data_IF_496951623245
#
_entry.id   IF_496951623245
#
_cell.length_a   1.000
_cell.length_b   1.000
_cell.length_c   1.000
_cell.angle_alpha   90.00
_cell.angle_beta   90.00
_cell.angle_gamma   90.00
#
_symmetry.space_group_name_H-M   'P 1'
#
loop_
_entity.id
_entity.type
_entity.pdbx_description
1 polymer ?
#
# COMPACT_ATOMS: atom_id res chain seq x y z
N UNK A 1 17.58 -14.12 -4.36
CA UNK A 1 18.00 -13.07 -3.91
C UNK A 1 17.27 -13.68 -2.38
N UNK A 2 18.12 -12.33 -1.45
CA UNK A 2 17.56 -12.63 -0.46
C UNK A 2 16.71 -11.32 0.36
N UNK A 3 15.71 -11.87 0.85
CA UNK A 3 14.49 -11.01 0.46
C UNK A 3 13.61 -10.83 2.08
N UNK A 4 13.76 -9.95 2.65
CA UNK A 4 13.12 -9.55 4.33
C UNK A 4 11.79 -8.94 3.77
N UNK A 5 10.51 -10.28 4.46
CA UNK A 5 9.55 -9.17 4.26
C UNK A 5 9.40 -8.43 5.34
N UNK A 6 8.91 -7.27 5.98
CA UNK A 6 8.82 -6.36 6.84
C UNK A 6 7.36 -6.09 7.22
N UNK A 7 6.89 -7.29 8.16
CA UNK A 7 5.38 -7.15 8.51
C UNK A 7 4.72 -8.46 7.72
N UNK A 8 4.46 -9.07 8.65
CA UNK A 8 3.87 -10.66 8.22
C UNK A 8 1.80 -10.60 8.18
N UNK A 9 1.39 -9.29 7.95
CA UNK A 9 -0.24 -9.20 7.04
C UNK A 9 -0.15 -10.01 5.92
N UNK A 10 -1.89 -9.59 5.48
CA UNK A 10 -1.97 -10.24 4.34
C UNK A 10 -1.51 -10.54 3.26
N UNK A 11 -0.95 -9.21 3.04
CA UNK A 11 0.11 -9.11 1.99
C UNK A 11 1.32 -9.30 1.69
N UNK A 12 2.01 -9.36 2.69
CA UNK A 12 3.37 -9.72 3.58
C UNK A 12 3.70 -11.37 3.48
N UNK A 13 2.45 -11.35 4.41
CA UNK A 13 2.14 -13.50 4.38
C UNK A 13 2.26 -14.14 2.81
N UNK A 14 1.19 -13.32 2.10
CA UNK A 14 1.15 -13.89 0.74
C UNK A 14 2.15 -13.70 -0.23
N UNK A 15 3.23 -12.27 -0.66
CA UNK A 15 4.46 -12.65 -1.26
C UNK A 15 5.36 -13.24 -0.65
N UNK A 16 5.67 -13.16 0.92
CA UNK A 16 6.79 -14.47 1.78
C UNK A 16 6.47 -15.73 1.02
N UNK A 17 5.60 -16.40 0.85
CA UNK A 17 5.01 -17.55 0.88
C UNK A 17 5.26 -17.91 -0.45
N UNK A 18 5.20 -16.99 -1.59
CA UNK A 18 5.23 -17.35 -3.08
C UNK A 18 6.63 -16.80 -3.32
N UNK A 19 7.34 -15.83 -2.78
CA UNK A 19 8.61 -15.77 -3.04
C UNK A 19 9.81 -16.82 -2.84
N UNK A 20 9.36 -17.80 -1.15
CA UNK A 20 9.87 -18.40 -0.75
C UNK A 20 9.86 -19.88 -1.59
N UNK A 21 8.59 -19.44 -1.82
CA UNK A 21 8.24 -21.58 -2.71
C UNK A 21 8.55 -21.27 -3.82
N UNK A 22 8.99 -19.89 -4.50
CA UNK A 22 10.24 -19.88 -5.64
C UNK A 22 11.47 -20.04 -5.52
N UNK A 23 11.76 -20.59 -4.42
CA UNK A 23 13.53 -20.73 -4.04
C UNK A 23 14.23 -19.51 -3.57
N UNK A 24 13.82 -18.24 -3.57
CA UNK A 24 14.40 -17.02 -2.55
C UNK A 24 14.64 -17.47 -1.20
N UNK A 25 15.87 -16.72 -0.85
CA UNK A 25 15.98 -17.07 0.91
C UNK A 25 15.13 -15.86 1.45
N UNK A 26 14.04 -15.93 1.61
CA UNK A 26 13.41 -15.46 2.53
C UNK A 26 13.03 -15.12 3.65
N UNK A 27 13.33 -14.24 4.09
CA UNK A 27 13.12 -13.90 5.87
C UNK A 27 11.70 -12.58 6.31
N UNK A 28 11.51 -12.92 7.23
CA UNK A 28 10.54 -12.21 7.51
C UNK A 28 10.59 -11.54 9.08
N UNK A 29 10.12 -10.26 8.82
CA UNK A 29 10.12 -9.77 10.41
C UNK A 29 8.29 -9.93 11.08
N UNK A 30 8.34 -10.33 12.22
CA UNK A 30 7.01 -10.47 12.92
C UNK A 30 6.65 -10.48 14.15
N UNK A 31 5.53 -9.80 15.10
CA UNK A 31 5.51 -10.02 16.04
C UNK A 31 4.54 -11.06 16.49
N UNK A 32 4.30 -11.33 18.17
CA UNK A 32 3.61 -11.44 18.67
C UNK A 32 2.91 -13.34 18.27
N UNK A 33 1.20 -13.02 18.11
CA UNK A 33 1.53 -14.66 17.66
C UNK A 33 1.62 -14.73 16.30
N UNK A 34 1.40 -14.04 15.39
CA UNK A 34 1.93 -14.31 14.10
C UNK A 34 3.10 -14.78 14.02
N UNK A 35 4.47 -14.03 14.81
CA UNK A 35 5.91 -14.62 14.81
C UNK A 35 5.55 -16.45 15.54
N UNK A 36 5.05 -16.45 16.67
CA UNK A 36 5.28 -17.86 17.19
C UNK A 36 4.44 -18.55 16.27
N UNK A 37 3.52 -18.56 15.63
CA UNK A 37 2.90 -19.42 14.73
C UNK A 37 3.55 -19.63 13.55
N UNK A 38 4.29 -19.08 12.97
CA UNK A 38 5.03 -18.83 11.84
C UNK A 38 6.33 -19.67 11.72
N UNK A 39 6.71 -19.46 13.30
CA UNK A 39 8.02 -20.15 13.44
C UNK A 39 7.95 -21.77 13.61
N UNK A 40 6.65 -22.09 14.00
CA UNK A 40 5.99 -23.21 14.33
C UNK A 40 5.46 -24.23 13.21
N UNK A 41 4.66 -23.19 12.43
CA UNK A 41 4.03 -24.41 11.44
C UNK A 41 4.08 -23.97 9.78
N UNK A 42 5.28 -22.26 9.89
CA UNK A 42 5.31 -21.87 8.39
C UNK A 42 4.57 -21.01 7.75
N UNK A 43 4.29 -20.80 6.58
CA UNK A 43 3.25 -19.78 6.24
C UNK A 43 2.54 -20.76 5.28
N UNK A 44 1.26 -20.65 5.29
CA UNK A 44 -0.13 -20.69 4.48
C UNK A 44 -0.14 -20.38 3.50
N UNK A 45 -0.58 -20.01 2.06
CA UNK A 45 -1.07 -19.34 0.94
C UNK A 45 -2.20 -20.08 0.18
N UNK A 46 -3.42 -19.96 0.71
CA UNK A 46 -4.48 -20.43 -0.60
C UNK A 46 -5.11 -19.37 -1.66
N UNK A 47 -4.89 -19.78 -2.72
CA UNK A 47 -5.11 -18.96 -4.04
C UNK A 47 -5.56 -19.82 -4.97
N UNK A 48 -7.16 -19.61 -5.43
CA UNK A 48 -7.90 -20.61 -5.99
C UNK A 48 -8.01 -22.14 -6.51
N UNK A 49 -8.24 -22.95 -5.41
CA UNK A 49 -7.86 -24.08 -5.02
C UNK A 49 -6.33 -24.57 -4.76
N UNK A 50 -5.41 -23.80 -5.28
CA UNK A 50 -3.96 -24.39 -4.54
C UNK A 50 -3.69 -23.77 -3.40
N UNK A 51 -3.23 -24.30 -2.66
CA UNK A 51 -2.67 -24.15 -1.36
C UNK A 51 -1.00 -24.38 -1.63
N UNK A 52 0.03 -23.31 -1.18
CA UNK A 52 1.40 -23.02 -1.36
C UNK A 52 1.54 -23.39 0.41
N UNK A 53 2.46 -23.89 0.74
CA UNK A 53 3.25 -23.84 1.86
C UNK A 53 4.67 -23.46 1.98
N UNK A 54 5.08 -22.97 2.76
CA UNK A 54 6.31 -22.13 2.74
C UNK A 54 7.14 -22.01 4.08
N UNK A 55 8.40 -22.65 4.50
CA UNK A 55 9.28 -22.22 5.77
C UNK A 55 10.18 -21.09 5.72
N UNK A 56 10.19 -19.98 6.11
CA UNK A 56 10.76 -18.89 6.55
C UNK A 56 11.36 -18.16 7.32
N UNK A 57 12.70 -17.80 7.26
CA UNK A 57 13.74 -17.54 8.97
C UNK A 57 12.69 -15.65 9.35
N UNK A 58 12.18 -16.47 10.40
CA UNK A 58 10.93 -15.13 11.29
C UNK A 58 11.51 -14.92 12.36
N UNK A 59 11.86 -13.94 12.28
CA UNK A 59 12.04 -12.56 13.76
C UNK A 59 11.09 -11.45 14.33
N UNK A 60 11.36 -11.65 15.18
CA UNK A 60 11.07 -10.06 16.15
C UNK A 60 12.28 -9.03 15.79
N UNK A 61 13.21 -9.57 15.72
CA UNK A 61 14.49 -8.75 16.37
C UNK A 61 15.09 -8.80 14.88
N UNK A 62 15.25 -7.47 13.90
CA UNK A 62 15.51 -7.54 12.90
C UNK A 62 17.10 -7.65 12.85
N UNK A 63 18.19 -7.73 13.64
CA UNK A 63 19.56 -8.23 13.71
C UNK A 63 19.48 -9.63 13.44
N UNK A 64 18.40 -10.48 14.10
CA UNK A 64 18.91 -11.97 13.62
C UNK A 64 18.98 -12.12 11.94
N UNK A 65 18.33 -11.35 11.67
CA UNK A 65 18.33 -11.85 9.64
C UNK A 65 19.13 -11.50 8.87
N UNK A 66 19.95 -9.90 9.20
CA UNK A 66 21.70 -9.62 8.56
C UNK A 66 21.01 -9.26 7.61
N UNK A 67 21.83 -8.47 6.35
CA UNK A 67 21.83 -7.81 5.39
C UNK A 67 21.30 -9.02 4.40
N UNK A 68 20.79 -7.47 3.60
CA UNK A 68 19.51 -8.17 2.51
C UNK A 68 19.45 -7.70 0.92
N UNK A 69 19.24 -8.70 0.39
CA UNK A 69 19.37 -7.64 -1.08
C UNK A 69 17.91 -6.50 -1.10
N UNK A 70 16.90 -6.87 -0.90
CA UNK A 70 15.83 -6.63 -0.83
C UNK A 70 15.21 -6.74 0.72
N UNK A 71 14.53 -5.47 1.09
CA UNK A 71 13.20 -5.21 2.06
C UNK A 71 12.14 -5.04 1.52
N UNK A 72 11.33 -5.17 1.45
CA UNK A 72 9.91 -4.81 1.33
C UNK A 72 9.32 -5.08 2.29
N UNK A 73 8.97 -4.02 2.67
CA UNK A 73 7.41 -3.11 4.02
C UNK A 73 6.68 -3.32 3.32
N UNK A 74 5.56 -4.17 4.43
CA UNK A 74 4.19 -4.31 4.00
C UNK A 74 3.40 -4.07 5.25
N UNK A 75 3.95 -3.07 5.86
CA UNK A 75 3.30 -2.72 7.46
C UNK A 75 2.59 -1.48 6.65
N UNK A 76 1.31 -1.36 7.87
CA UNK A 76 0.47 0.07 7.61
C UNK A 76 1.04 1.35 7.81
N UNK A 77 0.85 2.50 7.03
CA UNK A 77 1.38 3.41 6.91
C UNK A 77 1.38 3.80 8.92
N UNK A 78 0.46 3.88 9.67
CA UNK A 78 0.95 4.32 10.87
C UNK A 78 1.63 3.43 11.52
N UNK A 79 2.22 2.08 10.81
CA UNK A 79 3.31 1.79 11.28
C UNK A 79 4.56 1.83 11.10
N UNK A 80 4.87 2.53 9.75
CA UNK A 80 6.30 2.65 9.54
C UNK A 80 7.13 3.08 10.47
N UNK A 81 7.12 4.08 11.68
CA UNK A 81 7.84 3.98 12.50
C UNK A 81 8.99 3.10 13.23
N UNK A 82 8.43 1.42 12.98
CA UNK A 82 8.93 0.74 13.32
C UNK A 82 9.68 -0.26 12.39
N UNK A 83 9.65 0.13 10.97
CA UNK A 83 10.49 -0.22 9.89
C UNK A 83 11.64 1.10 9.94
N UNK A 84 12.01 2.30 10.46
CA UNK A 84 12.92 3.44 10.61
C UNK A 84 13.70 2.83 11.66
N UNK A 85 12.97 2.15 12.81
CA UNK A 85 14.02 1.94 14.06
C UNK A 85 14.53 0.49 14.03
N UNK A 86 14.23 0.22 12.77
CA UNK A 86 14.43 -1.88 12.38
C UNK A 86 15.59 -2.06 11.47
N UNK A 87 14.97 -1.28 10.21
CA UNK A 87 15.78 -1.71 9.44
C UNK A 87 17.48 -1.84 8.48
N UNK A 88 18.00 -0.68 9.93
CA UNK A 88 19.19 -0.67 9.52
C UNK A 88 20.39 -2.12 9.36
N UNK A 89 19.93 -2.85 10.55
CA UNK A 89 20.66 -4.16 10.44
C UNK A 89 20.06 -4.79 9.22
N UNK A 90 19.20 -4.81 8.83
CA UNK A 90 18.99 -5.53 7.15
C UNK A 90 18.92 -4.77 6.07
N UNK A 91 20.48 -3.50 5.90
CA UNK A 91 20.82 -2.92 5.08
C UNK A 91 22.35 -3.36 4.50
N UNK A 92 22.32 -3.77 3.26
CA UNK A 92 23.83 -4.16 2.92
C UNK A 92 24.03 -2.72 1.84
N UNK A 93 25.00 -3.21 1.35
CA UNK A 93 25.43 -2.05 0.11
C UNK A 93 24.39 -1.44 -1.01
N UNK A 94 23.83 -2.44 -1.35
CA UNK A 94 22.76 -2.74 -2.19
C UNK A 94 21.26 -2.34 -2.02
N UNK A 95 21.07 -2.87 -0.24
CA UNK A 95 19.83 -2.69 -0.25
C UNK A 95 18.55 -2.29 -0.70
N UNK A 96 17.52 -2.48 -1.66
CA UNK A 96 16.38 -1.65 -1.77
C UNK A 96 15.36 -1.57 -0.66
N UNK A 97 14.68 -0.81 -0.48
CA UNK A 97 13.80 -0.71 0.32
C UNK A 97 12.49 -0.17 0.22
N UNK A 98 11.97 -1.43 -0.31
CA UNK A 98 10.69 -0.94 -0.72
C UNK A 98 9.15 -0.97 -0.31
N UNK A 99 8.32 0.29 -0.50
CA UNK A 99 7.56 0.85 0.38
C UNK A 99 5.93 0.16 -0.13
N UNK A 100 5.57 -0.63 0.30
CA UNK A 100 4.23 -1.17 -0.01
C UNK A 100 2.96 -0.83 0.68
N UNK A 101 2.58 0.29 0.39
CA UNK A 101 1.49 1.51 1.28
C UNK A 101 0.28 1.49 0.31
N UNK A 102 -0.44 1.88 0.82
CA UNK A 102 -1.50 2.27 0.21
C UNK A 102 -1.64 3.76 0.28
N UNK A 103 -1.99 4.62 -0.71
CA UNK A 103 -2.44 6.38 -0.22
C UNK A 103 -1.06 7.27 -1.00
N UNK A 104 -0.77 8.37 -0.56
CA UNK A 104 0.11 9.11 -0.62
C UNK A 104 1.21 8.85 -0.10
N UNK A 105 2.46 8.30 -0.20
CA UNK A 105 3.94 7.90 0.57
C UNK A 105 4.16 8.74 0.78
N UNK A 106 4.99 8.51 2.22
CA UNK A 106 5.43 9.67 2.86
C UNK A 106 7.00 10.07 1.97
N UNK A 107 7.35 9.58 1.13
CA UNK A 107 8.42 10.10 0.59
C UNK A 107 7.91 10.84 -1.31
N UNK A 108 6.89 11.00 -1.35
CA UNK A 108 6.37 11.63 -2.36
C UNK A 108 7.11 12.85 -3.30
N UNK A 109 7.56 13.41 -2.00
CA UNK A 109 8.45 14.31 -2.76
C UNK A 109 9.96 14.10 -3.16
N UNK A 110 10.65 13.30 -2.74
CA UNK A 110 12.05 13.19 -2.87
C UNK A 110 11.91 12.23 -4.06
N UNK A 111 12.86 13.35 -4.85
CA UNK A 111 13.21 12.71 -6.32
C UNK A 111 12.02 13.37 -7.54
N UNK A 112 11.33 13.82 -7.14
CA UNK A 112 10.27 14.70 -7.97
C UNK A 112 11.36 15.76 -8.81
N UNK A 113 10.86 15.25 -9.92
CA UNK A 113 11.03 16.16 -11.21
C UNK A 113 10.95 17.86 -10.62
N UNK A 114 11.73 18.94 -10.81
CA UNK A 114 10.98 20.22 -11.33
C UNK A 114 10.59 20.54 -12.14
N UNK A 115 10.27 19.66 -12.77
CA UNK A 115 9.53 20.20 -13.93
C UNK A 115 7.73 19.95 -13.28
N UNK A 116 7.65 19.10 -11.96
CA UNK A 116 6.26 19.40 -11.61
C UNK A 116 6.16 19.91 -9.87
N UNK A 117 4.36 20.51 -10.10
CA UNK A 117 4.04 21.31 -9.12
C UNK A 117 4.74 20.74 -7.87
N UNK A 118 5.47 21.23 -7.13
CA UNK A 118 5.58 20.77 -5.61
C UNK A 118 4.10 20.32 -4.70
N UNK A 119 4.62 19.57 -4.24
CA UNK A 119 3.21 18.36 -3.36
C UNK A 119 3.17 19.64 -2.07
N UNK A 120 2.12 19.29 -1.68
CA UNK A 120 2.02 20.17 0.21
C UNK A 120 2.88 19.26 1.07
N UNK A 121 2.75 19.81 2.11
CA UNK A 121 3.79 19.33 3.06
C UNK A 121 3.27 18.18 3.60
N UNK A 122 4.39 16.89 4.00
CA UNK A 122 4.07 15.72 4.26
C UNK A 122 4.29 14.97 5.47
N UNK A 123 4.86 15.97 6.01
CA UNK A 123 5.23 15.76 7.55
C UNK A 123 4.26 14.46 8.83
N UNK A 124 3.38 14.62 8.33
CA UNK A 124 2.47 14.15 8.75
C UNK A 124 2.56 12.83 8.45
N UNK A 125 3.31 12.35 7.14
CA UNK A 125 3.22 11.00 6.95
C UNK A 125 4.55 10.19 7.17
N UNK A 126 5.47 10.95 8.02
CA UNK A 126 6.45 10.34 8.48
C UNK A 126 6.76 11.54 10.01
N UNK A 127 6.23 11.45 10.69
CA UNK A 127 5.97 12.10 11.70
C UNK A 127 7.53 12.08 12.71
N UNK A 128 8.55 13.35 13.10
CA UNK A 128 9.06 13.57 13.71
C UNK A 128 10.49 12.87 12.40
N UNK A 129 10.40 12.48 11.06
CA UNK A 129 11.26 12.23 10.13
C UNK A 129 12.20 11.05 10.16
N UNK A 130 11.75 10.71 11.23
CA UNK A 130 12.51 9.38 11.48
C UNK A 130 12.68 8.23 10.11
N UNK A 131 11.70 8.20 9.00
CA UNK A 131 12.10 7.56 7.96
C UNK A 131 12.94 8.35 6.81
N UNK A 132 12.79 9.54 6.74
CA UNK A 132 13.68 10.40 6.08
C UNK A 132 15.24 10.37 6.58
N UNK A 133 15.40 10.62 7.58
CA UNK A 133 16.50 10.50 8.31
C UNK A 133 17.20 9.14 8.52
N UNK A 134 16.59 7.84 8.31
CA UNK A 134 16.58 6.78 8.42
C UNK A 134 17.20 5.59 7.25
N UNK A 135 16.30 6.24 6.21
CA UNK A 135 16.41 5.69 5.13
C UNK A 135 17.34 6.66 3.43
N UNK A 136 18.13 6.25 3.45
CA UNK A 136 18.97 7.15 2.12
C UNK A 136 17.97 7.03 0.93
N UNK A 137 17.55 7.97 0.63
CA UNK A 137 16.52 8.25 -0.46
C UNK A 137 17.18 7.11 -1.85
N UNK A 138 18.67 6.92 -2.31
CA UNK A 138 18.88 6.19 -3.08
C UNK A 138 18.69 4.64 -2.88
N UNK A 139 17.99 4.63 -1.59
CA UNK A 139 17.53 2.83 -1.23
C UNK A 139 16.04 2.77 -1.96
N UNK A 140 15.10 4.15 -1.45
CA UNK A 140 13.76 3.95 -1.64
C UNK A 140 13.11 3.50 -2.68
N UNK A 141 11.98 2.78 -2.86
CA UNK A 141 11.42 1.92 -3.67
C UNK A 141 10.43 1.97 -3.58
N UNK A 142 9.44 2.98 -4.39
CA UNK A 142 8.05 2.88 -4.03
C UNK A 142 7.51 1.85 -5.02
N UNK A 143 6.02 1.68 -4.02
CA UNK A 143 5.18 0.44 -4.70
C UNK A 143 3.53 0.59 -5.00
N UNK A 144 2.93 -0.06 -5.54
CA UNK A 144 1.30 0.09 -5.70
C UNK A 144 1.35 -1.42 -6.00
N UNK A 145 0.40 -2.11 -4.79
CA UNK A 145 -0.09 -3.32 -4.32
C UNK A 145 -1.28 -3.30 -5.14
N UNK A 146 -1.72 -4.57 -6.36
CA UNK A 146 -2.70 -4.90 -6.56
C UNK A 146 -3.44 -6.25 -6.46
N UNK A 147 -3.24 -6.80 -5.12
CA UNK A 147 -3.36 -8.11 -5.01
C UNK A 147 -4.32 -8.08 -3.97
N UNK A 148 -5.38 -8.53 -3.56
CA UNK A 148 -6.32 -8.88 -2.68
C UNK A 148 -6.29 -9.65 -2.15
N UNK A 149 -5.76 -9.60 -1.00
CA UNK A 149 -5.17 -10.91 0.54
C UNK A 149 -5.92 -10.75 1.47
N UNK A 150 -6.30 -11.42 1.99
CA UNK A 150 -6.82 -11.93 3.67
C UNK A 150 -6.10 -12.73 4.48
N UNK A 151 -5.84 -11.99 5.81
CA UNK A 151 -5.34 -12.94 6.69
C UNK A 151 -6.36 -14.07 7.30
N UNK A 152 -6.49 -15.03 7.34
CA UNK A 152 -7.29 -15.44 8.09
C UNK A 152 -7.27 -16.10 9.11
N UNK A 153 -6.35 -16.48 9.30
CA UNK A 153 -5.26 -16.81 10.89
C UNK A 153 -3.85 -16.29 11.07
N UNK A 154 -3.28 -16.37 12.07
CA UNK A 154 -2.14 -15.66 11.65
C UNK A 154 -1.15 -16.72 10.90
N UNK A 155 -0.31 -16.72 10.16
CA UNK A 155 0.81 -17.17 9.20
C UNK A 155 -0.30 -17.63 7.67
N UNK A 156 -1.89 -17.56 8.09
CA UNK A 156 -2.82 -18.21 6.99
C UNK A 156 -3.15 -17.41 6.06
N UNK A 157 -2.57 -16.68 5.05
CA UNK A 157 -3.77 -16.32 4.11
C UNK A 157 -4.19 -16.83 2.78
N UNK A 158 -5.61 -16.01 2.22
CA UNK A 158 -6.20 -16.07 1.18
C UNK A 158 -5.95 -15.07 0.40
N UNK A 159 -5.69 -14.98 -1.12
CA UNK A 159 -5.66 -14.77 -2.02
C UNK A 159 -7.00 -14.93 -2.94
N UNK A 160 -7.55 -13.69 -3.02
CA UNK A 160 -9.04 -13.29 -3.72
C UNK A 160 -9.29 -12.84 -4.95
N UNK A 161 -8.37 -12.82 -5.90
CA UNK A 161 -8.46 -12.09 -7.20
C UNK A 161 -7.37 -13.41 -8.01
N UNK A 162 -8.17 -13.81 -9.12
CA UNK A 162 -7.60 -14.76 -10.32
C UNK A 162 -6.44 -13.63 -10.92
N UNK A 163 -7.09 -12.28 -11.08
CA UNK A 163 -6.67 -11.59 -12.29
C UNK A 163 -5.82 -10.70 -11.59
N UNK A 164 -5.84 -9.84 -10.39
CA UNK A 164 -5.29 -9.19 -9.48
C UNK A 164 -4.13 -9.74 -8.76
N UNK A 165 -3.12 -10.15 -9.33
CA UNK A 165 -1.87 -10.46 -8.02
C UNK A 165 -0.37 -10.03 -8.96
N UNK A 166 -0.42 -8.24 -8.47
CA UNK A 166 0.67 -7.51 -8.63
C UNK A 166 1.29 -6.65 -7.70
N UNK A 167 2.84 -6.73 -7.86
CA UNK A 167 3.36 -5.69 -6.93
C UNK A 167 3.77 -4.77 -8.06
N UNK A 168 3.62 -3.76 -8.09
CA UNK A 168 4.07 -2.51 -9.53
C UNK A 168 5.23 -1.62 -8.67
N UNK A 169 6.03 -1.36 -8.95
CA UNK A 169 7.65 -1.17 -8.49
C UNK A 169 8.30 0.38 -9.24
N UNK A 170 8.60 1.22 -8.90
CA UNK A 170 9.16 2.36 -9.53
C UNK A 170 10.65 3.40 -8.70
N UNK A 171 11.28 3.50 -9.52
CA UNK A 171 11.89 4.98 -8.15
C UNK A 171 11.30 6.18 -7.66
N UNK A 172 11.57 6.30 -6.89
CA UNK A 172 11.18 8.13 -6.79
C UNK A 172 11.45 9.01 -7.97
N UNK A 173 12.64 9.02 -8.39
CA UNK A 173 13.74 10.01 -9.28
C UNK A 173 12.90 9.19 -10.98
N UNK A 174 12.40 8.35 -11.06
CA UNK A 174 11.89 7.21 -12.32
C UNK A 174 13.20 6.82 -13.16
N UNK A 175 14.06 7.35 -11.98
CA UNK A 175 15.71 5.83 -13.28
C UNK A 175 15.44 5.09 -13.38
N UNK A 176 16.04 3.96 -14.40
CA UNK A 176 16.18 2.96 -14.64
C UNK A 176 17.32 2.45 -13.74
N UNK A 177 16.66 1.12 -12.75
CA UNK A 177 17.61 0.12 -11.50
C UNK A 177 17.84 -1.09 -12.27
N UNK A 178 18.56 -1.44 -12.73
CA UNK A 178 18.85 -3.06 -13.04
C UNK A 178 18.70 -3.70 -11.65
N UNK A 179 19.09 -3.45 -10.57
CA UNK A 179 18.78 -4.05 -9.10
C UNK A 179 17.01 -4.17 -9.13
N UNK A 180 16.48 -3.26 -9.21
CA UNK A 180 14.89 -2.96 -9.61
C UNK A 180 14.19 -4.24 -10.34
N UNK A 181 15.01 -3.84 -11.34
CA UNK A 181 14.74 -5.30 -12.60
C UNK A 181 14.81 -7.14 -11.93
N UNK A 182 16.12 -7.22 -11.36
CA UNK A 182 16.45 -8.07 -10.34
C UNK A 182 15.24 -8.70 -9.27
N UNK A 183 14.67 -7.15 -8.80
CA UNK A 183 13.88 -7.77 -8.03
C UNK A 183 12.32 -8.13 -8.61
N UNK A 184 12.14 -7.45 -9.88
CA UNK A 184 10.51 -7.34 -10.66
C UNK A 184 10.83 -9.37 -11.37
N UNK A 185 11.72 -9.66 -11.42
CA UNK A 185 12.15 -10.79 -12.16
C UNK A 185 11.88 -12.22 -10.85
N UNK A 186 12.40 -11.30 -9.45
CA UNK A 186 11.58 -11.90 -8.63
C UNK A 186 10.69 -12.28 -8.33
N UNK A 187 10.12 -11.52 -8.76
CA UNK A 187 8.33 -11.47 -8.39
C UNK A 187 7.63 -12.12 -9.51
N UNK A 188 8.32 -11.77 -10.30
CA UNK A 188 7.51 -12.63 -12.19
C UNK A 188 7.67 -14.22 -11.48
N UNK A 189 9.24 -14.21 -11.62
CA UNK A 189 9.34 -16.01 -11.41
C UNK A 189 8.95 -16.53 -9.45
N UNK A 190 8.35 -15.89 -9.24
CA UNK A 190 7.34 -16.19 -7.58
C UNK A 190 5.60 -16.40 -8.10
N UNK A 191 4.99 -15.86 -9.45
CA UNK A 191 4.04 -15.27 -9.92
C UNK A 191 3.32 -14.75 -9.52
N UNK A 192 4.16 -13.34 -8.67
CA UNK A 192 3.45 -11.92 -9.22
C UNK A 192 4.06 -11.46 -10.08
N UNK A 193 3.19 -10.47 -10.88
CA UNK A 193 3.14 -9.60 -11.72
C UNK A 193 3.74 -8.28 -11.36
N UNK A 194 4.66 -8.06 -12.15
CA UNK A 194 5.43 -6.48 -11.40
C UNK A 194 5.45 -5.77 -13.21
N UNK A 195 5.00 -5.21 -13.54
CA UNK A 195 5.10 -4.28 -14.90
C UNK A 195 6.12 -3.10 -14.77
N UNK A 196 6.76 -2.91 -15.55
CA UNK A 196 8.22 -2.20 -15.58
C UNK A 196 6.69 -0.69 -15.68
N UNK A 197 7.20 0.12 -14.57
CA UNK A 197 6.47 1.50 -14.83
C UNK A 197 7.77 2.64 -14.94
N UNK A 198 7.51 3.76 -15.86
CA UNK A 198 7.75 5.02 -16.28
C UNK A 198 7.50 5.73 -15.04
N UNK A 199 6.48 6.29 -14.62
CA UNK A 199 6.58 6.74 -13.14
C UNK A 199 5.78 6.44 -12.25
N UNK A 200 6.22 6.06 -10.94
CA UNK A 200 5.80 5.49 -9.66
C UNK A 200 4.31 6.28 -9.38
N UNK A 201 4.62 7.72 -9.12
CA UNK A 201 3.69 8.66 -8.82
C UNK A 201 2.00 8.52 -10.08
N UNK A 202 2.46 8.34 -10.66
CA UNK A 202 1.23 7.71 -12.11
C UNK A 202 0.57 6.70 -11.17
N UNK A 203 1.23 5.53 -10.64
CA UNK A 203 0.69 4.14 -10.73
C UNK A 203 -0.06 4.33 -9.10
N UNK A 204 0.61 4.72 -8.30
CA UNK A 204 -0.02 5.25 -6.99
C UNK A 204 -1.34 6.57 -7.30
N UNK A 205 -1.68 7.51 -7.59
CA UNK A 205 -2.75 7.81 -8.14
C UNK A 205 -3.56 6.98 -9.00
N UNK A 206 -3.63 6.46 -9.97
CA UNK A 206 -4.46 5.45 -10.55
C UNK A 206 -5.21 4.64 -9.63
N UNK A 207 -4.62 3.93 -8.42
CA UNK A 207 -5.14 3.06 -7.52
C UNK A 207 -5.76 3.91 -6.64
N UNK A 208 -5.11 4.98 -6.35
CA UNK A 208 -6.08 6.37 -5.20
C UNK A 208 -6.96 7.02 -5.66
N UNK A 209 -7.90 6.99 -7.20
CA UNK A 209 -8.84 7.25 -7.33
C UNK A 209 -9.63 6.63 -6.76
N UNK A 210 -9.60 5.09 -6.60
CA UNK A 210 -10.53 3.99 -6.12
C UNK A 210 -10.72 4.43 -4.47
N UNK A 211 -9.52 4.45 -3.84
CA UNK A 211 -9.05 4.12 -2.20
C UNK A 211 -9.62 5.85 -1.67
N UNK A 212 -9.57 7.05 -2.56
CA UNK A 212 -10.42 7.96 -1.43
C UNK A 212 -11.56 8.41 -2.01
N UNK A 213 -12.09 7.55 -2.99
CA UNK A 213 -13.14 7.44 -3.12
C UNK A 213 -14.46 6.29 -2.50
N UNK A 214 -14.35 5.50 -3.46
CA UNK A 214 -15.00 4.19 -3.30
C UNK A 214 -14.69 3.17 -1.68
N UNK A 215 -13.60 3.68 -1.80
CA UNK A 215 -13.34 2.61 0.04
C UNK A 215 -13.81 3.48 0.90
N UNK A 216 -13.37 4.97 0.85
CA UNK A 216 -14.26 5.77 1.84
C UNK A 216 -15.52 5.30 2.57
N UNK A 217 -16.31 5.82 0.84
CA UNK A 217 -17.18 5.43 0.84
C UNK A 217 -18.09 4.10 1.33
N UNK A 218 -17.20 3.25 1.87
CA UNK A 218 -17.68 1.52 2.36
C UNK A 218 -16.99 1.82 3.44
N UNK A 219 -15.95 2.72 4.16
CA UNK A 219 -15.98 3.24 5.54
C UNK A 219 -17.25 3.75 6.15
N UNK A 220 -17.86 4.79 5.52
CA UNK A 220 -18.35 5.76 5.97
C UNK A 220 -20.09 5.26 5.87
N UNK A 221 -20.28 4.31 5.36
CA UNK A 221 -21.60 3.95 4.84
C UNK A 221 -21.43 1.97 5.87
N UNK A 222 -20.80 1.57 5.87
CA UNK A 222 -20.82 0.22 6.19
C UNK A 222 -21.13 -1.16 5.48
N UNK A 223 -20.79 -0.43 4.05
CA UNK A 223 -21.27 -1.34 3.11
C UNK A 223 -20.10 -1.56 2.20
N UNK A 224 -20.26 -3.01 1.75
CA UNK A 224 -19.38 -3.28 0.21
C UNK A 224 -19.16 -2.10 -0.82
N UNK A 225 -18.45 -2.65 -1.45
CA UNK A 225 -18.35 -1.78 -2.82
C UNK A 225 -19.50 -1.63 -3.97
N UNK A 226 -19.79 -3.29 -3.88
CA UNK A 226 -20.87 -3.21 -4.78
C UNK A 226 -22.00 -2.63 -4.57
N UNK A 227 -22.53 -2.56 -3.10
CA UNK A 227 -23.99 -1.95 -2.47
C UNK A 227 -23.54 -0.05 -2.92
N UNK A 228 -22.61 0.75 -2.56
CA UNK A 228 -21.61 2.26 -2.68
C UNK A 228 -22.62 1.94 -4.38
N UNK A 229 -21.53 1.08 -5.55
CA UNK A 229 -21.91 1.41 -7.06
C UNK A 229 -22.95 1.24 -7.50
N UNK A 230 -24.05 0.38 -6.85
CA UNK A 230 -25.80 0.34 -6.97
C UNK A 230 -26.42 1.13 -7.07
N UNK A 231 -26.16 1.67 -5.46
CA UNK A 231 -27.22 2.83 -4.70
C UNK A 231 -26.67 3.96 -5.70
N UNK A 232 -27.53 4.43 -6.49
CA UNK A 232 -27.55 5.73 -7.26
C UNK A 232 -26.67 6.84 -6.97
N UNK A 233 -27.47 7.17 -5.18
CA UNK A 233 -26.69 8.79 -4.76
C UNK A 233 -25.45 8.35 -4.60
N UNK A 234 -24.95 6.72 -3.90
CA UNK A 234 -23.59 7.11 -3.08
C UNK A 234 -22.60 6.96 -4.57
N UNK A 235 -23.09 5.90 -5.97
CA UNK A 235 -22.44 6.04 -7.17
C UNK A 235 -22.10 7.19 -7.55
N UNK A 236 -23.57 8.59 -7.35
CA UNK A 236 -22.99 9.81 -8.20
C UNK A 236 -21.78 10.29 -7.13
N UNK A 237 -22.05 9.82 -5.85
CA UNK A 237 -21.16 10.56 -4.45
C UNK A 237 -19.57 10.15 -5.37
N UNK A 238 -19.60 8.73 -5.05
CA UNK A 238 -18.20 8.19 -5.73
C UNK A 238 -17.62 8.70 -7.05
N UNK A 239 -18.68 9.09 -7.99
CA UNK A 239 -18.11 10.11 -9.20
C UNK A 239 -17.65 10.94 -8.84
N UNK A 240 -18.07 12.04 -7.87
CA UNK A 240 -17.85 13.44 -7.66
C UNK A 240 -16.70 13.43 -7.18
N UNK A 241 -16.55 12.49 -5.95
CA UNK A 241 -15.18 12.61 -5.05
C UNK A 241 -13.72 11.99 -6.04
N UNK A 242 -14.09 10.91 -6.98
CA UNK A 242 -13.06 10.82 -7.94
C UNK A 242 -12.19 11.59 -8.87
N UNK A 243 -13.57 12.37 -9.36
CA UNK A 243 -13.72 13.35 -9.83
C UNK A 243 -12.85 14.50 -9.92
N UNK A 244 -13.11 15.08 -8.63
CA UNK A 244 -12.40 15.87 -7.50
C UNK A 244 -10.75 15.47 -7.83
N UNK A 245 -10.17 14.13 -7.05
CA UNK A 245 -9.02 13.18 -7.34
C UNK A 245 -8.50 13.59 -8.27
N UNK A 246 -8.72 12.99 -9.74
CA UNK A 246 -8.49 13.78 -10.70
C UNK A 246 -8.02 14.80 -11.20
N UNK A 247 -8.85 15.91 -10.62
CA UNK A 247 -8.20 17.23 -11.03
C UNK A 247 -7.15 17.61 -10.08
N UNK A 248 -6.90 17.15 -8.97
CA UNK A 248 -6.37 17.23 -8.35
C UNK A 248 -4.71 16.64 -8.58
N UNK A 249 -5.08 15.43 -8.71
CA UNK A 249 -3.62 15.02 -9.51
C UNK A 249 -3.18 15.64 -10.91
N UNK A 250 -4.18 15.77 -11.70
CA UNK A 250 -3.89 16.39 -12.97
C UNK A 250 -3.01 18.01 -12.94
N UNK A 251 -2.93 18.47 -11.77
CA UNK A 251 -2.86 19.75 -11.47
C UNK A 251 -1.27 19.40 -10.86
N UNK A 252 -0.79 18.01 -10.37
CA UNK A 252 0.41 17.89 -10.03
C UNK A 252 0.98 17.19 -11.21
N UNK A 253 0.21 17.26 -12.58
CA UNK A 253 1.10 16.44 -13.42
C UNK A 253 1.36 14.98 -13.96
N UNK A 254 -0.12 14.32 -13.05
CA UNK A 254 -0.56 13.08 -12.78
C UNK A 254 -1.85 12.92 -14.47
N UNK A 255 -1.08 11.84 -15.28
CA UNK A 255 -1.90 12.12 -15.93
C UNK A 255 -3.45 10.96 -15.74
N UNK A 256 -4.74 11.48 -15.08
CA UNK A 256 -5.93 10.69 -14.54
C UNK A 256 -6.96 10.16 -15.87
N UNK A 257 -6.22 10.48 -16.82
CA UNK A 257 -7.46 10.18 -18.92
C UNK A 257 -7.50 8.91 -19.03
N UNK A 258 -6.85 7.98 -18.11
CA UNK A 258 -7.04 6.53 -18.15
C UNK A 258 -7.86 5.80 -17.40
N UNK A 259 -8.58 6.61 -16.38
CA UNK A 259 -9.53 6.22 -15.58
C UNK A 259 -10.71 6.89 -15.59
N UNK A 260 -12.11 6.32 -15.83
CA UNK A 260 -13.25 6.87 -15.96
C UNK A 260 -14.48 6.30 -15.00
N UNK A 261 -14.20 7.05 -13.87
CA UNK A 261 -15.16 6.69 -12.75
C UNK A 261 -16.73 6.54 -13.35
N UNK A 262 -17.11 6.80 -14.01
CA UNK A 262 -18.30 6.66 -14.60
C UNK A 262 -19.20 5.20 -15.34
N UNK A 263 -17.67 4.50 -16.23
CA UNK A 263 -17.63 3.38 -16.56
C UNK A 263 -17.02 2.25 -15.62
N UNK A 264 -16.36 2.63 -14.56
CA UNK A 264 -15.89 1.89 -13.89
C UNK A 264 -17.05 1.42 -12.98
N UNK A 265 -17.68 1.91 -12.85
CA UNK A 265 -18.97 2.13 -11.41
C UNK A 265 -20.16 0.67 -11.66
N UNK A 266 -20.47 0.66 -13.16
CA UNK A 266 -21.21 -0.91 -13.28
C UNK A 266 -20.15 -2.16 -13.59
N UNK A 267 -18.71 -2.23 -13.60
CA UNK A 267 -17.79 -3.18 -13.11
C UNK A 267 -16.97 -3.16 -12.32
N UNK A 268 -17.45 -2.67 -11.18
CA UNK A 268 -16.98 -2.70 -10.07
C UNK A 268 -16.91 -3.91 -8.86
N UNK A 269 -15.97 -4.88 -8.84
CA UNK A 269 -15.77 -5.96 -8.27
C UNK A 269 -16.53 -5.78 -6.92
N UNK A 270 -17.33 -6.90 -6.38
CA UNK A 270 -17.79 -6.94 -5.13
C UNK A 270 -16.86 -7.30 -3.78
N UNK A 271 -16.13 -6.81 -3.27
CA UNK A 271 -15.15 -6.91 -2.05
C UNK A 271 -15.48 -5.36 -1.06
N UNK A 272 -14.98 -6.13 0.24
CA UNK A 272 -14.74 -5.39 0.88
C UNK A 272 -13.00 -4.60 1.15
N UNK A 273 -13.29 -3.05 1.04
CA UNK A 273 -11.56 -2.32 0.97
C UNK A 273 -11.13 -2.43 2.37
N UNK A 274 -10.19 -2.36 2.17
CA UNK A 274 -9.26 -2.75 3.52
C UNK A 274 -9.40 -1.44 4.33
N UNK A 275 -9.53 -0.46 4.12
CA UNK A 275 -9.64 0.06 5.47
C UNK A 275 -10.92 -0.21 5.98
N UNK A 276 -11.79 -0.27 5.23
CA UNK A 276 -13.19 -0.55 6.46
C UNK A 276 -12.96 -1.97 6.77
N UNK A 277 -12.08 -2.67 6.50
CA UNK A 277 -12.23 -4.56 7.54
C UNK A 277 -11.48 -3.97 8.81
N UNK A 278 -10.18 -2.96 8.66
CA UNK A 278 -9.33 -2.47 9.11
C UNK A 278 -10.18 -1.98 10.61
N UNK A 279 -11.36 -1.25 10.16
CA UNK A 279 -12.30 -0.28 11.20
C UNK A 279 -12.92 -1.29 11.60
N UNK A 280 -13.76 -2.23 11.10
CA UNK A 280 -14.24 -3.38 11.89
C UNK A 280 -13.48 -4.33 12.90
N UNK A 281 -12.19 -4.31 12.49
CA UNK A 281 -11.08 -5.11 13.46
C UNK A 281 -10.98 -4.22 14.29
N UNK A 282 -11.10 -3.15 14.39
CA UNK A 282 -10.50 -2.27 15.48
C UNK A 282 -9.40 -1.68 15.72
N UNK A 283 -9.11 -1.88 14.21
CA UNK A 283 -7.79 -1.23 13.55
C UNK A 283 -7.37 0.02 13.63
N UNK A 284 -6.25 0.59 13.72
CA UNK A 284 -5.76 1.88 13.05
C UNK A 284 -6.28 2.27 11.13
N UNK A 285 -7.08 3.13 10.81
CA UNK A 285 -7.08 3.02 9.76
C UNK A 285 -6.27 4.35 8.96
N UNK A 286 -6.19 4.17 7.69
CA UNK A 286 -5.06 4.99 7.00
C UNK A 286 -5.39 6.23 5.92
N UNK A 287 -6.42 6.93 7.02
CA UNK A 287 -7.52 7.97 6.24
C UNK A 287 -6.28 9.47 5.82
N UNK A 288 -5.16 9.40 6.33
CA UNK A 288 -4.50 10.55 6.32
C UNK A 288 -3.51 9.91 4.78
N UNK A 289 -3.06 8.81 4.48
CA UNK A 289 -2.51 8.61 3.20
C UNK A 289 -3.66 8.42 2.01
N UNK A 290 -5.08 8.32 2.17
CA UNK A 290 -6.26 7.84 1.44
C UNK A 290 -6.68 8.62 1.17
N UNK A 291 -7.32 10.20 2.53
CA UNK A 291 -8.10 10.95 1.67
C UNK A 291 -6.83 12.15 2.09
N UNK A 292 -6.96 12.96 3.13
CA UNK A 292 -6.11 13.67 3.68
C UNK A 292 -5.31 14.26 2.40
N UNK A 293 -3.79 13.49 2.69
CA UNK A 293 -3.31 13.80 1.38
C UNK A 293 -3.88 14.25 0.54
N UNK A 294 -4.33 13.43 0.06
CA UNK A 294 -5.27 13.62 -1.97
C UNK A 294 -5.92 15.10 -1.34
N UNK A 295 -6.52 15.78 -0.69
CA UNK A 295 -7.33 16.89 -0.28
C UNK A 295 -6.21 18.15 0.04
N UNK A 296 -4.91 17.99 0.66
CA UNK A 296 -4.21 18.78 0.69
C UNK A 296 -3.14 19.22 -0.85
N UNK A 297 -2.97 18.16 -1.62
CA UNK A 297 -2.63 18.22 -3.04
C UNK A 297 -3.90 19.23 -3.76
N UNK A 298 -4.48 18.91 -3.64
CA UNK A 298 -6.06 19.84 -4.27
C UNK A 298 -5.91 21.35 -3.47
N UNK A 299 -5.81 21.67 -2.42
CA UNK A 299 -5.54 22.84 -1.59
C UNK A 299 -4.46 23.43 -1.97
N UNK A 300 -3.55 23.19 -1.91
CA UNK A 300 -1.92 23.76 -2.70
C UNK A 300 -1.77 24.28 -4.16
N UNK A 301 -2.90 23.71 -5.10
CA UNK A 301 -3.31 23.59 -5.97
C UNK A 301 -4.78 24.54 -6.57
N UNK A 302 -5.08 24.74 -5.38
CA UNK A 302 -6.18 25.62 -5.64
C UNK A 302 -7.62 25.04 -6.57
N UNK A 303 -7.76 23.95 -6.24
CA UNK A 303 -8.62 23.13 -6.70
C UNK A 303 -9.85 22.83 -5.49
N UNK A 304 -11.11 23.14 -5.94
CA UNK A 304 -12.26 22.33 -4.64
C UNK A 304 -12.03 21.33 -4.87
N UNK A 305 -12.82 20.60 -3.67
CA UNK A 305 -12.48 19.42 -3.35
C UNK A 305 -14.04 18.99 -2.31
N UNK A 306 -15.14 19.69 -2.93
CA UNK A 306 -16.06 19.54 -1.81
C UNK A 306 -17.29 18.32 -1.02
N UNK A 307 -16.81 17.29 -1.90
CA UNK A 307 -17.50 16.44 -1.91
C UNK A 307 -16.06 14.74 -1.28
N UNK A 308 -15.39 15.50 -1.41
CA UNK A 308 -14.25 14.80 -0.89
C UNK A 308 -14.06 15.27 1.12
N UNK A 309 -14.00 16.77 0.98
CA UNK A 309 -13.62 17.52 2.38
C UNK A 309 -15.12 17.16 3.25
N UNK A 310 -16.10 16.74 2.89
CA UNK A 310 -17.87 16.54 3.41
C UNK A 310 -17.61 15.11 4.08
N UNK A 311 -17.04 14.02 2.95
CA UNK A 311 -17.12 13.05 3.12
C UNK A 311 -15.96 12.56 4.25
N UNK A 312 -14.45 13.19 3.96
CA UNK A 312 -13.81 13.34 4.80
C UNK A 312 -14.18 13.87 6.52
N UNK A 313 -14.84 14.80 6.85
CA UNK A 313 -15.04 15.29 7.78
C UNK A 313 -15.81 14.04 8.71
N UNK A 314 -16.86 13.31 8.00
CA UNK A 314 -17.62 12.23 8.69
C UNK A 314 -16.61 10.84 9.30
N UNK A 315 -15.73 10.79 8.08
CA UNK A 315 -14.71 9.43 8.10
C UNK A 315 -13.86 9.77 9.38
N UNK A 316 -13.30 10.87 9.32
CA UNK A 316 -12.17 11.28 10.44
C UNK A 316 -12.79 11.13 11.76
N UNK A 317 -14.27 11.58 11.62
CA UNK A 317 -14.92 11.82 12.77
C UNK A 317 -15.76 10.78 13.70
N UNK A 318 -15.75 9.63 12.83
CA UNK A 318 -15.76 8.03 12.91
C UNK A 318 -14.96 7.13 13.27
N UNK A 319 -14.02 7.41 12.61
CA UNK A 319 -12.55 7.25 12.99
C UNK A 319 -11.83 7.47 14.72
N UNK A 320 -12.11 8.70 15.14
CA UNK A 320 -12.04 9.24 16.02
C UNK A 320 -12.55 9.06 16.96
N UNK A 321 -14.02 8.67 16.70
CA UNK A 321 -14.98 8.27 17.68
C UNK A 321 -14.24 6.95 18.21
N UNK A 322 -14.09 5.97 17.36
CA UNK A 322 -13.47 4.47 17.64
C UNK A 322 -12.48 4.58 17.95
N UNK A 323 -11.67 5.65 18.29
CA UNK A 323 -10.64 5.26 18.42
C UNK A 323 -9.50 4.71 17.44
N UNK A 324 -9.32 4.49 16.37
CA UNK A 324 -8.84 4.47 15.57
C UNK A 324 -7.81 5.44 14.23
N UNK A 325 -8.43 6.46 15.00
CA UNK A 325 -8.19 8.03 13.91
C UNK A 325 -7.21 8.86 15.57
N UNK A 326 -6.22 9.76 15.05
CA UNK A 326 -5.62 10.81 15.73
C UNK A 326 -6.61 11.60 16.22
N UNK A 327 -7.22 12.57 17.24
CA UNK A 327 -7.91 13.45 17.58
C UNK A 327 -7.02 14.72 17.31
#
# INVERSE_FOLDING_TARGET
MRICIFGLGAVGGHFATRLAAAGHDVSAVARGETLSKVKADGLTLTSFGETIRARVNVSEHPADLGPQDAVISTLKATQLASLAEGVAPLLGPETQVVFAQNGIPWWYDIGLSPARPAPPELSNLDPGGALRDGIEAERIVGAVIQSPNEMVAPGVVVHESETRNALILGRPDDRADPGLDRLRDALVGAGIQSPPTADIRQAIWGKLFLNMSISVLCLVTGHRAIVVNEDERLGRLFVAMAREGMAAAAAHGINAGAFDPESFRPRAPDHMPSIRQDFERGRPVELENLLLAPIAFARVAGIATPNLEAVAALAVRQAIDAGLFPA
#
